data_IF_536042816667
#
_entry.id   IF_536042816667
#
_cell.length_a   1.000
_cell.length_b   1.000
_cell.length_c   1.000
_cell.angle_alpha   90.00
_cell.angle_beta   90.00
_cell.angle_gamma   90.00
#
_symmetry.space_group_name_H-M   'P 1'
#
loop_
_entity.id
_entity.type
_entity.pdbx_description
1 polymer ?
#
# COMPACT_ATOMS: atom_id res chain seq x y z
N UNK A 1 21.54 26.86 -15.47
CA UNK A 1 21.99 26.33 -13.52
C UNK A 1 21.06 26.27 -13.17
N UNK A 2 20.50 25.25 -12.68
CA UNK A 2 19.18 25.05 -12.28
C UNK A 2 19.15 25.56 -10.96
N UNK A 3 17.87 25.86 -10.32
CA UNK A 3 17.89 26.24 -8.83
C UNK A 3 16.11 25.34 -8.32
N UNK A 4 16.53 24.28 -8.01
CA UNK A 4 15.42 23.38 -7.48
C UNK A 4 15.10 24.08 -6.32
N UNK A 5 13.44 24.10 -5.80
CA UNK A 5 12.30 24.67 -5.13
C UNK A 5 12.09 23.70 -4.07
N UNK A 6 12.49 22.94 -3.45
CA UNK A 6 11.82 22.18 -2.72
C UNK A 6 10.78 22.35 -1.76
N UNK A 7 9.83 21.92 -1.84
CA UNK A 7 8.34 22.59 -1.48
C UNK A 7 8.50 21.26 -0.32
N UNK A 8 8.72 21.43 0.78
CA UNK A 8 8.80 21.00 1.88
C UNK A 8 7.56 21.26 2.88
N UNK A 9 6.70 21.10 2.23
CA UNK A 9 5.24 21.32 2.75
C UNK A 9 5.30 20.44 4.59
N UNK A 10 5.74 21.62 5.55
CA UNK A 10 5.14 20.66 6.56
C UNK A 10 3.89 20.75 7.20
N UNK A 11 3.10 19.71 7.49
CA UNK A 11 1.73 19.94 8.11
C UNK A 11 1.55 19.64 9.32
N UNK A 12 1.13 21.04 9.96
CA UNK A 12 0.91 20.84 11.16
C UNK A 12 0.00 19.29 11.36
N UNK A 13 0.46 18.77 12.70
CA UNK A 13 -0.20 17.56 13.60
C UNK A 13 -0.65 18.37 14.40
N UNK A 14 -2.20 18.01 14.08
CA UNK A 14 -3.07 19.05 15.19
C UNK A 14 -3.62 17.39 16.10
N UNK A 15 -3.64 17.91 17.21
CA UNK A 15 -4.12 16.98 18.27
C UNK A 15 -5.13 16.30 18.43
N UNK A 16 -5.99 16.19 17.28
CA UNK A 16 -6.85 15.11 16.97
C UNK A 16 -6.51 14.05 16.11
N UNK A 17 -5.08 14.06 15.81
CA UNK A 17 -4.46 12.55 15.25
C UNK A 17 -4.23 11.76 16.23
N UNK A 18 -3.71 12.07 17.72
CA UNK A 18 -3.85 11.09 18.48
C UNK A 18 -5.04 10.19 18.50
N UNK A 19 -5.94 10.23 18.08
CA UNK A 19 -7.49 9.30 18.02
C UNK A 19 -6.81 8.74 16.57
N UNK A 20 -6.32 8.01 16.17
CA UNK A 20 -6.65 7.34 14.99
C UNK A 20 -5.83 5.18 15.18
N UNK A 21 -5.71 4.86 16.41
CA UNK A 21 -5.86 3.64 16.30
C UNK A 21 -6.47 2.62 15.28
N UNK A 22 -5.63 2.44 14.39
CA UNK A 22 -6.25 1.35 13.00
C UNK A 22 -7.39 2.19 12.27
N UNK A 23 -7.27 3.19 11.68
CA UNK A 23 -7.58 3.83 10.39
C UNK A 23 -6.89 3.15 8.95
N UNK A 24 -7.34 1.64 9.01
CA UNK A 24 -7.82 1.11 7.55
C UNK A 24 -8.51 1.39 6.18
N UNK A 25 -7.67 1.94 4.94
CA UNK A 25 -8.04 3.18 4.32
C UNK A 25 -8.42 2.05 3.15
N UNK A 26 -9.66 1.89 2.46
CA UNK A 26 -9.99 1.83 1.48
C UNK A 26 -9.27 1.62 -0.02
N UNK A 27 -9.01 0.37 -0.36
CA UNK A 27 -7.79 0.61 -1.43
C UNK A 27 -9.07 -0.47 -2.79
N UNK A 28 -9.31 0.99 -3.48
CA UNK A 28 -10.63 0.50 -4.68
C UNK A 28 -9.62 0.89 -5.57
N UNK A 29 -9.11 -0.26 -6.04
CA UNK A 29 -8.32 0.11 -7.54
C UNK A 29 -8.72 -0.46 -8.67
N UNK A 30 -9.07 -0.76 -9.85
CA UNK A 30 -9.75 -1.23 -11.18
C UNK A 30 -8.42 -1.89 -11.30
N UNK A 31 -8.40 -3.59 -11.48
CA UNK A 31 -7.37 -4.78 -12.04
C UNK A 31 -7.88 -4.84 -13.11
N UNK A 32 -6.92 -6.56 -14.06
CA UNK A 32 -7.86 -7.23 -14.93
C UNK A 32 -8.57 -8.27 -13.99
N UNK A 33 -9.68 -8.84 -14.55
CA UNK A 33 -10.06 -10.09 -14.23
C UNK A 33 -9.07 -10.94 -14.04
N UNK A 34 -8.33 -11.46 -14.64
CA UNK A 34 -7.02 -12.59 -14.38
C UNK A 34 -6.21 -12.21 -13.17
N UNK A 35 -5.44 -10.78 -13.10
CA UNK A 35 -4.95 -10.86 -11.34
C UNK A 35 -6.04 -10.75 -10.47
N UNK A 36 -6.86 -10.04 -10.44
CA UNK A 36 -8.17 -10.74 -9.53
C UNK A 36 -8.08 -12.15 -8.96
N UNK A 37 -8.23 -12.80 -10.28
CA UNK A 37 -8.27 -14.29 -9.89
C UNK A 37 -7.55 -15.28 -9.22
N UNK A 38 -6.08 -14.51 -10.02
CA UNK A 38 -4.79 -15.13 -9.35
C UNK A 38 -4.33 -14.58 -7.84
N UNK A 39 -4.72 -13.13 -7.23
CA UNK A 39 -4.81 -12.85 -5.79
C UNK A 39 -5.96 -14.17 -4.82
N UNK A 40 -6.86 -14.59 -5.75
CA UNK A 40 -8.17 -14.95 -4.71
C UNK A 40 -7.40 -16.47 -4.86
N UNK A 41 -6.84 -17.01 -5.99
CA UNK A 41 -6.39 -17.91 -5.66
C UNK A 41 -5.54 -18.68 -4.78
N UNK A 42 -4.48 -17.43 -4.36
CA UNK A 42 -3.58 -17.77 -3.64
C UNK A 42 -3.74 -17.23 -2.25
N UNK A 43 -4.44 -16.16 -2.27
CA UNK A 43 -5.54 -16.29 -0.59
C UNK A 43 -6.14 -17.12 -0.24
N UNK A 44 -6.58 -17.65 -0.61
CA UNK A 44 -7.76 -19.17 -0.53
C UNK A 44 -6.45 -20.41 -0.20
N UNK A 45 -5.97 -20.52 -0.92
CA UNK A 45 -4.27 -21.50 -0.86
C UNK A 45 -3.85 -21.28 -0.17
N UNK A 46 -3.56 -20.17 0.78
CA UNK A 46 -2.56 -19.51 1.60
C UNK A 46 -3.29 -19.63 3.21
N UNK A 47 -4.82 -19.33 2.61
CA UNK A 47 -5.56 -19.02 4.21
C UNK A 47 -5.21 -17.42 4.36
N UNK A 48 -4.69 -16.40 3.64
CA UNK A 48 -4.61 -14.99 3.68
C UNK A 48 -5.98 -13.98 3.50
N UNK A 49 -5.72 -12.83 3.38
CA UNK A 49 -6.74 -11.80 3.01
C UNK A 49 -6.01 -11.69 1.59
N UNK A 50 -6.79 -10.85 0.75
CA UNK A 50 -6.47 -10.34 -0.26
C UNK A 50 -5.59 -8.91 -0.06
N UNK A 51 -5.50 -8.49 0.75
CA UNK A 51 -5.01 -7.09 1.32
C UNK A 51 -3.32 -7.59 1.84
N UNK A 52 -3.27 -8.70 2.39
CA UNK A 52 -2.13 -9.47 3.06
C UNK A 52 -1.17 -9.88 1.63
N UNK A 53 -2.04 -10.58 0.94
CA UNK A 53 -0.92 -11.01 -0.40
C UNK A 53 -0.64 -9.73 -1.46
N UNK A 54 -1.22 -8.48 -1.13
CA UNK A 54 -0.60 -7.81 -1.54
C UNK A 54 0.40 -7.19 -1.08
N UNK A 55 0.09 -7.18 -0.15
CA UNK A 55 1.49 -6.36 1.33
C UNK A 55 2.38 -7.64 1.00
N UNK A 56 2.49 -8.44 0.82
CA UNK A 56 3.79 -9.37 0.74
C UNK A 56 4.03 -9.44 -0.78
N UNK A 57 3.32 -9.73 -2.16
CA UNK A 57 3.91 -8.89 -3.24
C UNK A 57 4.99 -7.66 -3.16
N UNK A 58 3.96 -6.36 -2.59
CA UNK A 58 4.96 -5.29 -2.14
C UNK A 58 6.61 -5.14 -2.01
N UNK A 59 6.49 -6.45 -0.75
CA UNK A 59 7.75 -6.57 0.03
C UNK A 59 8.44 -7.27 -0.77
N UNK A 60 7.87 -8.19 -1.93
CA UNK A 60 8.89 -9.15 -2.14
C UNK A 60 9.28 -8.15 -3.65
N UNK A 61 8.50 -7.00 -4.15
CA UNK A 61 9.05 -6.65 -5.20
C UNK A 61 9.75 -5.30 -4.84
N UNK A 62 9.71 -4.79 -3.35
CA UNK A 62 11.24 -4.25 -3.01
C UNK A 62 12.51 -4.75 -2.82
N UNK A 63 12.28 -6.56 -2.22
CA UNK A 63 13.37 -6.82 -2.01
C UNK A 63 14.55 -7.13 -3.44
N UNK A 64 13.16 -7.53 -4.18
CA UNK A 64 13.98 -7.80 -5.98
C UNK A 64 14.52 -6.61 -6.70
N UNK A 65 13.77 -5.32 -6.25
CA UNK A 65 14.37 -4.23 -6.58
C UNK A 65 15.64 -3.54 -5.87
N UNK A 66 16.14 -3.75 -4.58
CA UNK A 66 16.93 -3.38 -3.70
C UNK A 66 16.31 -1.78 -3.11
N UNK A 67 15.19 -1.52 -3.44
CA UNK A 67 14.02 -0.35 -2.51
C UNK A 67 14.54 -0.32 -1.17
#
# INVERSE_FOLDING_TARGET
>A
MDTQTVTEGYTRRDGRSARKTNRTLAFATRVTPTFDQEIRDIAEREGLKLVEVLEKAVEAYKEKQGY
#
